data_IF_629729512942
#
_entry.id   IF_629729512942
#
_cell.length_a   1.000
_cell.length_b   1.000
_cell.length_c   1.000
_cell.angle_alpha   90.00
_cell.angle_beta   90.00
_cell.angle_gamma   90.00
#
_symmetry.space_group_name_H-M   'P 1'
#
loop_
_entity.id
_entity.type
_entity.pdbx_description
1 polymer ?
#
# COMPACT_ATOMS: atom_id res chain seq x y z
N UNK A 1 -3.34 -22.37 4.68
CA UNK A 1 -1.95 -22.01 4.84
C UNK A 1 -1.41 -22.86 3.70
N UNK A 2 -0.20 -22.12 2.92
CA UNK A 2 0.54 -22.42 1.94
C UNK A 2 2.07 -23.00 2.40
N UNK A 3 3.08 -21.74 2.74
CA UNK A 3 4.15 -22.47 3.33
C UNK A 3 4.40 -21.90 4.97
N UNK A 4 4.28 -22.92 5.92
CA UNK A 4 4.65 -22.35 7.13
C UNK A 4 6.50 -23.03 7.70
N UNK A 5 7.12 -21.66 8.12
CA UNK A 5 8.45 -21.83 8.46
C UNK A 5 8.64 -21.58 10.13
N UNK A 6 9.13 -22.81 11.05
CA UNK A 6 9.21 -22.09 12.37
C UNK A 6 10.04 -23.09 13.04
N UNK A 7 10.84 -22.53 14.26
CA UNK A 7 11.91 -23.27 15.17
C UNK A 7 12.92 -23.04 14.91
N UNK A 8 13.71 -22.44 14.65
CA UNK A 8 14.75 -21.95 13.91
C UNK A 8 15.39 -22.22 12.50
N UNK A 9 14.42 -22.91 11.88
CA UNK A 9 14.60 -23.43 10.69
C UNK A 9 15.11 -21.96 9.44
N UNK A 10 16.03 -22.76 8.85
CA UNK A 10 16.48 -21.93 7.32
C UNK A 10 16.55 -22.44 6.36
N UNK A 11 14.99 -22.85 5.79
CA UNK A 11 14.73 -23.24 4.51
C UNK A 11 15.48 -22.41 3.34
N UNK A 12 15.71 -22.70 1.92
CA UNK A 12 15.64 -22.39 0.83
C UNK A 12 14.39 -22.78 0.29
N UNK A 13 13.58 -22.13 -0.23
CA UNK A 13 12.40 -22.27 -1.43
C UNK A 13 12.30 -21.33 -2.82
N UNK A 14 12.85 -22.29 -3.87
CA UNK A 14 12.71 -21.17 -4.82
C UNK A 14 11.24 -21.61 -5.54
N UNK A 15 10.58 -21.08 -6.70
CA UNK A 15 9.62 -21.23 -7.86
C UNK A 15 8.52 -21.83 -6.81
N UNK A 16 8.39 -21.14 -5.80
CA UNK A 16 6.95 -21.97 -4.58
C UNK A 16 5.85 -20.82 -5.96
N UNK A 17 4.78 -21.99 -5.84
CA UNK A 17 3.53 -21.42 -6.98
C UNK A 17 2.10 -21.80 -5.84
N UNK A 18 1.67 -20.48 -5.44
CA UNK A 18 0.73 -20.90 -3.98
C UNK A 18 -0.72 -19.94 -4.75
N UNK A 19 -1.65 -20.98 -5.04
CA UNK A 19 -3.15 -20.10 -5.57
C UNK A 19 -3.67 -20.34 -4.49
N UNK A 20 -4.81 -19.36 -4.13
CA UNK A 20 -6.01 -19.80 -3.47
C UNK A 20 -6.55 -20.21 -2.49
N UNK A 21 -5.09 -19.57 -1.43
CA UNK A 21 -4.99 -19.88 -0.57
C UNK A 21 -5.90 -19.06 0.92
N UNK A 22 -6.96 -19.64 1.48
CA UNK A 22 -7.81 -19.39 2.53
C UNK A 22 -7.15 -18.47 3.57
N UNK A 23 -5.92 -18.81 4.12
CA UNK A 23 -5.39 -17.93 4.84
C UNK A 23 -4.11 -17.07 4.45
N UNK A 24 -2.68 -16.48 5.25
CA UNK A 24 -1.36 -16.26 4.70
C UNK A 24 -1.33 -17.61 4.07
N UNK A 25 -0.31 -17.23 2.85
CA UNK A 25 0.17 -18.12 2.13
C UNK A 25 1.59 -18.45 2.33
N UNK A 26 2.34 -17.51 2.97
CA UNK A 26 3.67 -17.82 3.55
C UNK A 26 4.05 -17.48 5.05
N UNK A 27 3.91 -18.22 5.94
CA UNK A 27 4.24 -17.72 7.66
C UNK A 27 5.85 -17.86 7.61
N UNK A 28 6.51 -16.98 8.29
CA UNK A 28 7.18 -17.24 8.79
C UNK A 28 7.39 -16.92 10.40
N UNK A 29 8.07 -17.55 11.32
CA UNK A 29 7.87 -17.12 13.34
C UNK A 29 8.81 -18.01 13.41
N UNK A 30 9.92 -17.12 14.30
CA UNK A 30 11.00 -17.69 14.86
C UNK A 30 12.11 -18.27 13.99
N UNK A 31 12.01 -18.04 12.38
CA UNK A 31 13.03 -18.82 11.75
C UNK A 31 13.27 -18.05 10.09
N UNK A 32 14.50 -18.36 9.63
CA UNK A 32 14.71 -17.16 8.34
C UNK A 32 14.43 -18.31 7.51
N UNK A 33 13.72 -17.92 6.53
CA UNK A 33 13.26 -18.21 5.45
C UNK A 33 14.03 -16.88 3.56
N UNK A 34 14.36 -18.25 2.97
CA UNK A 34 14.76 -17.03 1.86
C UNK A 34 14.20 -18.05 0.55
N UNK A 35 13.17 -16.85 -0.17
CA UNK A 35 12.15 -17.44 -0.82
C UNK A 35 12.78 -16.50 -2.49
N UNK A 36 12.79 -17.25 -3.54
CA UNK A 36 13.16 -17.01 -5.08
C UNK A 36 12.44 -17.19 -5.80
N UNK A 37 12.19 -16.62 -7.19
CA UNK A 37 11.10 -16.89 -8.36
C UNK A 37 10.01 -17.01 -7.92
N UNK A 38 8.94 -16.48 -6.90
CA UNK A 38 8.09 -17.48 -5.91
C UNK A 38 6.48 -16.53 -6.61
N UNK A 39 5.58 -17.42 -6.88
CA UNK A 39 4.37 -16.50 -7.38
C UNK A 39 3.51 -16.73 -6.37
N UNK A 40 2.64 -16.03 -5.76
CA UNK A 40 1.71 -15.88 -4.87
C UNK A 40 0.84 -15.52 -5.40
N UNK A 41 -0.67 -16.31 -5.72
CA UNK A 41 -1.82 -15.42 -5.90
C UNK A 41 -3.04 -15.70 -5.27
N UNK A 42 -3.62 -14.81 -5.25
CA UNK A 42 -5.43 -15.00 -4.25
C UNK A 42 -5.23 -15.45 -3.11
N UNK A 43 -4.39 -14.50 -2.22
CA UNK A 43 -4.48 -14.95 -0.75
C UNK A 43 -5.55 -14.69 -0.03
N UNK A 44 -6.13 -15.20 0.96
CA UNK A 44 -7.31 -15.12 1.62
C UNK A 44 -6.86 -14.04 3.06
N UNK A 45 -5.95 -13.93 3.13
CA UNK A 45 -5.10 -13.49 4.45
C UNK A 45 -3.94 -12.28 3.58
N UNK A 46 -3.14 -12.09 4.54
CA UNK A 46 -1.76 -11.77 3.82
C UNK A 46 -1.29 -12.54 2.73
N UNK A 47 -0.16 -11.92 2.01
CA UNK A 47 0.31 -12.70 1.06
C UNK A 47 1.35 -13.66 1.78
N UNK A 48 2.69 -12.59 2.50
CA UNK A 48 3.60 -13.10 3.27
C UNK A 48 3.46 -12.58 4.42
N UNK A 49 3.73 -13.04 5.66
CA UNK A 49 3.59 -12.82 6.87
C UNK A 49 5.42 -13.17 7.64
N UNK A 50 5.58 -12.31 7.72
CA UNK A 50 7.36 -12.52 8.98
C UNK A 50 6.55 -12.05 10.17
N UNK A 51 6.19 -13.11 11.48
CA UNK A 51 5.80 -12.62 12.54
C UNK A 51 7.79 -12.64 12.90
N UNK A 52 7.50 -12.50 14.54
CA UNK A 52 8.85 -12.12 15.80
C UNK A 52 10.21 -13.09 15.55
N UNK A 53 10.68 -11.83 15.31
CA UNK A 53 12.24 -12.95 15.26
C UNK A 53 12.74 -13.75 14.13
N UNK A 54 11.37 -13.43 12.23
CA UNK A 54 11.65 -13.67 11.41
C UNK A 54 12.73 -13.56 10.60
N UNK A 55 13.45 -13.85 9.64
CA UNK A 55 14.78 -13.54 8.78
C UNK A 55 14.05 -13.60 7.28
N UNK A 56 13.32 -13.07 7.03
CA UNK A 56 13.09 -13.41 5.31
C UNK A 56 13.79 -12.60 4.19
N UNK A 57 14.44 -13.47 3.59
CA UNK A 57 15.06 -12.85 1.74
C UNK A 57 13.84 -13.15 0.85
N UNK A 58 13.36 -12.18 0.49
CA UNK A 58 12.44 -12.90 -0.62
C UNK A 58 13.78 -11.90 -2.15
N UNK A 59 13.55 -12.37 -3.40
CA UNK A 59 14.02 -12.75 -4.28
C UNK A 59 13.37 -12.68 -5.41
N UNK A 60 12.87 -11.32 -6.76
CA UNK A 60 12.22 -12.01 -7.93
C UNK A 60 10.38 -12.55 -7.09
N UNK A 61 10.43 -11.91 -6.34
CA UNK A 61 9.15 -12.77 -6.07
C UNK A 61 7.89 -11.65 -6.57
N UNK A 62 6.70 -12.43 -6.77
CA UNK A 62 5.22 -11.75 -7.10
C UNK A 62 4.04 -12.00 -6.08
N UNK A 63 3.60 -11.00 -5.66
CA UNK A 63 2.44 -11.72 -4.78
C UNK A 63 1.33 -10.66 -5.69
N UNK A 64 0.52 -11.41 -5.80
CA UNK A 64 -0.98 -10.81 -6.68
C UNK A 64 -2.50 -11.17 -5.79
N UNK A 65 -3.46 -10.24 -5.88
CA UNK A 65 -4.70 -10.17 -5.33
C UNK A 65 -4.54 -10.75 -3.50
N UNK A 66 -3.87 -10.53 -2.89
CA UNK A 66 -3.99 -10.29 -1.27
C UNK A 66 -5.05 -9.67 -1.26
N UNK A 67 -6.20 -10.36 -0.67
CA UNK A 67 -7.43 -9.74 0.67
C UNK A 67 -6.72 -8.82 1.66
N UNK A 68 -5.59 -9.41 2.36
CA UNK A 68 -4.37 -8.58 3.43
C UNK A 68 -3.75 -8.06 2.66
N UNK A 69 -2.77 -7.82 3.69
CA UNK A 69 -1.57 -7.20 3.01
C UNK A 69 -0.55 -8.06 2.41
N UNK A 70 -0.20 -7.25 1.11
CA UNK A 70 0.98 -8.28 0.60
C UNK A 70 2.34 -8.33 1.03
N UNK A 71 2.73 -8.00 2.45
CA UNK A 71 3.64 -8.31 3.02
C UNK A 71 3.92 -7.61 4.08
N UNK A 72 3.95 -8.28 5.22
CA UNK A 72 3.87 -7.90 6.24
C UNK A 72 5.06 -8.46 7.27
N UNK A 73 5.82 -7.63 7.33
CA UNK A 73 7.39 -7.39 8.84
C UNK A 73 6.67 -6.95 10.33
N UNK A 74 6.72 -8.25 10.95
CA UNK A 74 5.69 -8.00 12.33
C UNK A 74 7.14 -7.35 13.13
N UNK A 75 6.72 -7.14 14.72
CA UNK A 75 7.36 -6.71 15.77
C UNK A 75 8.82 -7.40 15.87
N UNK A 76 10.25 -7.07 15.90
CA UNK A 76 10.91 -7.84 15.60
C UNK A 76 11.48 -9.32 14.64
N UNK A 77 10.81 -8.65 13.18
CA UNK A 77 11.23 -9.32 12.20
C UNK A 77 11.67 -8.77 10.97
N UNK A 78 13.37 -9.47 11.13
CA UNK A 78 14.06 -8.73 9.76
C UNK A 78 14.19 -8.81 8.61
N UNK A 79 14.23 -8.93 7.59
CA UNK A 79 14.82 -8.91 6.43
C UNK A 79 15.18 -8.00 4.64
N UNK A 80 14.82 -8.54 3.60
CA UNK A 80 15.16 -8.16 2.37
C UNK A 80 14.26 -8.48 1.35
N UNK A 81 13.95 -7.46 0.51
CA UNK A 81 12.27 -7.70 -0.37
C UNK A 81 13.54 -7.01 -1.38
N UNK A 82 13.92 -7.82 -2.91
CA UNK A 82 15.08 -7.45 -3.66
C UNK A 82 14.00 -7.85 -5.18
N UNK A 83 13.71 -7.15 -6.40
CA UNK A 83 13.33 -7.12 -7.34
C UNK A 83 12.11 -7.58 -7.20
N UNK A 84 11.00 -7.35 -6.43
CA UNK A 84 9.97 -7.67 -5.71
C UNK A 84 8.47 -7.12 -6.48
N UNK A 85 7.33 -7.64 -7.13
CA UNK A 85 6.18 -7.10 -7.75
C UNK A 85 5.13 -7.28 -6.45
N UNK A 86 4.37 -6.54 -6.00
CA UNK A 86 3.26 -6.68 -5.38
C UNK A 86 2.30 -6.27 -6.20
N UNK A 87 0.73 -6.87 -6.32
CA UNK A 87 0.10 -5.85 -6.92
C UNK A 87 -1.53 -6.43 -6.94
N UNK A 88 -2.93 -5.38 -6.73
CA UNK A 88 -3.92 -6.23 -6.98
C UNK A 88 -4.37 -5.91 -5.45
N UNK A 89 -4.16 -5.57 -4.09
CA UNK A 89 -4.12 -5.87 -3.09
C UNK A 89 -5.23 -5.50 -2.62
N UNK A 90 -5.91 -5.53 -1.90
CA UNK A 90 -6.85 -5.18 -0.90
C UNK A 90 -6.76 -4.51 0.63
N UNK A 91 -5.76 -4.51 0.68
CA UNK A 91 -5.36 -3.71 2.03
C UNK A 91 -3.81 -3.21 1.20
N UNK A 92 -2.81 -2.71 2.52
CA UNK A 92 -1.46 -2.26 1.82
C UNK A 92 -0.79 -3.37 1.04
N UNK A 93 0.18 -2.79 0.40
CA UNK A 93 1.32 -3.84 -0.30
C UNK A 93 2.29 -4.09 0.45
N UNK A 94 3.13 -3.61 1.02
CA UNK A 94 4.15 -3.61 1.82
C UNK A 94 3.68 -3.34 3.47
N UNK A 95 3.59 -3.96 4.78
CA UNK A 95 3.61 -3.05 5.59
C UNK A 95 5.00 -3.87 6.25
N UNK A 96 5.41 -2.22 7.61
CA UNK A 96 6.66 -2.61 7.98
C UNK A 96 6.25 -2.42 9.64
N UNK A 97 5.57 -3.73 10.32
CA UNK A 97 5.69 -2.96 11.78
C UNK A 97 6.92 -3.28 12.65
N UNK A 98 7.77 -3.39 11.91
CA UNK A 98 9.48 -3.95 12.72
C UNK A 98 10.03 -2.43 13.14
N UNK A 99 10.83 -2.59 13.59
CA UNK A 99 12.39 -1.48 13.63
C UNK A 99 13.07 -2.28 13.51
N UNK A 100 13.62 -2.95 13.20
CA UNK A 100 14.72 -4.07 12.84
C UNK A 100 14.85 -3.86 11.27
N UNK A 101 16.39 -4.11 10.61
CA UNK A 101 16.77 -3.67 9.40
C UNK A 101 16.17 -4.76 8.24
N UNK A 102 14.94 -4.18 7.43
CA UNK A 102 14.75 -4.22 6.30
C UNK A 102 15.26 -3.60 5.32
N UNK A 103 15.31 -3.98 4.05
CA UNK A 103 15.94 -3.74 3.06
C UNK A 103 14.98 -4.07 1.98
N UNK A 104 14.39 -3.19 1.27
CA UNK A 104 13.66 -3.00 0.25
C UNK A 104 14.26 -2.77 -1.23
N UNK A 105 14.31 -3.02 -2.52
CA UNK A 105 15.03 -2.89 -3.41
C UNK A 105 14.72 -3.02 -4.65
N UNK A 106 14.06 -2.12 -5.60
CA UNK A 106 13.51 -2.38 -6.85
C UNK A 106 12.33 -2.88 -6.76
N UNK A 107 11.23 -2.77 -5.90
CA UNK A 107 9.80 -3.07 -5.46
C UNK A 107 9.01 -2.39 -6.47
N UNK A 108 8.27 -3.18 -7.07
CA UNK A 108 7.18 -2.28 -7.70
C UNK A 108 5.86 -2.70 -6.96
N UNK A 109 4.76 -1.67 -6.66
CA UNK A 109 3.85 -1.95 -5.83
C UNK A 109 2.70 -0.99 -6.94
N UNK A 110 1.58 -1.91 -6.92
CA UNK A 110 0.50 -1.52 -7.88
C UNK A 110 -0.47 -1.68 -7.76
N UNK A 111 -1.76 -0.75 -7.73
CA UNK A 111 -2.99 -0.45 -7.80
C UNK A 111 -3.22 -1.75 -6.60
N UNK A 112 -3.16 -1.38 -5.63
CA UNK A 112 -3.53 -1.45 -4.19
C UNK A 112 -4.43 -1.17 -3.65
N UNK A 113 -5.38 -1.35 -2.66
CA UNK A 113 -6.81 -0.47 -2.36
C UNK A 113 -5.87 0.28 -0.91
N UNK A 114 -5.25 0.04 -0.31
CA UNK A 114 -4.41 0.35 0.63
C UNK A 114 -3.07 1.80 0.26
N UNK A 115 -2.14 1.33 1.37
CA UNK A 115 -1.04 2.27 0.75
C UNK A 115 -0.22 1.07 0.05
N UNK A 116 1.03 1.88 -0.82
CA UNK A 116 2.37 0.97 -1.69
C UNK A 116 2.97 0.23 -0.55
N UNK A 117 3.53 1.59 0.42
CA UNK A 117 4.34 1.13 1.25
C UNK A 117 3.61 1.66 2.71
N UNK A 118 3.49 1.39 4.25
CA UNK A 118 3.26 2.06 5.27
C UNK A 118 3.86 1.08 6.33
N UNK A 119 4.71 2.59 6.85
CA UNK A 119 5.56 2.21 7.98
C UNK A 119 5.38 2.57 9.33
N UNK A 120 5.10 1.22 10.27
CA UNK A 120 4.29 2.11 11.36
C UNK A 120 5.33 2.07 12.50
N UNK A 121 6.37 2.05 12.36
CA UNK A 121 7.81 2.10 13.29
C UNK A 121 8.98 2.98 12.54
N UNK A 122 8.92 4.21 12.22
CA UNK A 122 9.82 4.74 11.93
C UNK A 122 11.15 4.11 12.01
N UNK A 123 12.35 3.68 11.67
CA UNK A 123 13.49 3.31 11.87
C UNK A 123 14.50 3.57 11.42
N UNK A 124 15.97 3.80 11.51
CA UNK A 124 17.06 4.09 10.40
C UNK A 124 17.65 2.59 9.63
N UNK A 125 16.82 1.84 10.08
CA UNK A 125 17.36 0.38 9.90
C UNK A 125 16.54 -0.26 8.27
N UNK A 126 15.66 0.81 7.86
CA UNK A 126 14.85 -0.06 6.94
C UNK A 126 15.22 1.45 5.76
N UNK A 127 15.30 0.65 4.65
CA UNK A 127 16.13 0.94 3.71
C UNK A 127 15.21 1.14 2.32
N UNK A 128 14.67 1.59 1.65
CA UNK A 128 13.72 1.85 0.12
C UNK A 128 14.47 2.33 -0.39
N UNK A 129 14.94 1.65 -1.38
CA UNK A 129 15.26 1.57 -2.50
C UNK A 129 15.21 1.88 -4.12
N UNK A 130 14.80 2.28 -4.91
CA UNK A 130 14.18 2.25 -6.16
C UNK A 130 12.47 1.35 -5.99
N UNK A 131 11.79 1.87 -5.02
CA UNK A 131 10.21 1.71 -5.21
C UNK A 131 9.68 2.55 -6.24
N UNK A 132 8.94 1.92 -6.87
CA UNK A 132 7.76 2.31 -7.49
C UNK A 132 6.33 1.88 -7.10
N UNK A 133 5.76 3.04 -6.72
CA UNK A 133 4.61 3.01 -6.35
C UNK A 133 3.82 3.74 -7.04
N UNK A 134 2.61 2.65 -7.96
CA UNK A 134 1.61 3.83 -8.66
C UNK A 134 0.22 2.72 -8.64
N UNK A 135 -1.15 4.10 -8.65
CA UNK A 135 -2.10 3.29 -8.78
C UNK A 135 -2.90 2.74 -7.43
N UNK A 136 -1.77 3.22 -6.17
CA UNK A 136 -2.37 2.70 -4.90
C UNK A 136 -3.75 3.57 -4.53
N UNK A 137 -4.52 3.48 -4.00
CA UNK A 137 -5.77 4.19 -3.39
C UNK A 137 -5.45 5.12 -2.22
N UNK A 138 -4.26 4.80 -1.45
CA UNK A 138 -3.83 5.52 -0.17
C UNK A 138 -2.33 5.93 -0.54
N UNK A 139 -2.11 7.48 0.67
CA UNK A 139 -0.71 7.27 0.04
C UNK A 139 -0.09 6.81 0.70
N UNK A 140 1.61 6.79 0.26
CA UNK A 140 2.69 6.17 0.59
C UNK A 140 3.39 7.18 2.00
N UNK A 141 3.44 5.38 3.10
CA UNK A 141 3.92 6.47 4.59
C UNK A 141 5.56 5.91 4.92
N UNK A 142 6.45 6.16 3.94
CA UNK A 142 7.67 5.56 4.21
C UNK A 142 8.71 7.07 4.54
N UNK A 143 9.52 6.67 5.17
CA UNK A 143 10.75 7.46 5.21
C UNK A 143 10.65 9.21 4.85
N UNK A 144 10.79 9.94 6.38
CA UNK A 144 10.12 11.55 6.42
C UNK A 144 9.11 11.76 5.45
N UNK A 145 8.31 11.32 5.02
CA UNK A 145 7.07 11.70 4.64
C UNK A 145 5.75 11.54 5.39
N UNK A 146 6.26 10.59 6.65
CA UNK A 146 4.85 10.27 8.05
C UNK A 146 4.88 11.83 9.07
N UNK A 147 5.66 12.89 8.27
CA UNK A 147 5.05 14.12 9.29
C UNK A 147 3.68 15.13 8.18
N UNK A 148 3.27 14.33 7.69
CA UNK A 148 1.71 14.99 7.26
C UNK A 148 0.91 13.95 6.75
N UNK A 149 0.38 13.42 7.31
CA UNK A 149 -1.23 12.38 7.84
C UNK A 149 -1.62 11.45 8.12
N UNK A 150 -1.48 12.13 9.98
CA UNK A 150 -2.23 10.80 10.87
C UNK A 150 -3.85 11.41 10.53
N UNK A 151 -4.25 11.04 9.63
CA UNK A 151 -5.84 11.02 9.31
C UNK A 151 -6.16 9.63 10.07
N UNK A 152 -6.28 8.98 11.09
CA UNK A 152 -7.14 7.71 11.68
C UNK A 152 -8.29 7.85 11.25
N UNK A 153 -8.75 6.33 10.71
CA UNK A 153 -10.29 5.83 9.99
C UNK A 153 -11.23 5.71 11.28
N UNK A 154 -12.14 6.74 10.67
CA UNK A 154 -13.76 5.93 10.94
C UNK A 154 -14.17 5.74 12.57
N UNK A 155 -16.06 6.72 12.54
CA UNK A 155 -16.33 7.09 13.21
C UNK A 155 -16.72 6.12 14.41
N UNK A 156 -17.28 6.24 15.10
CA UNK A 156 -18.85 5.89 15.63
C UNK A 156 -20.01 7.20 15.99
N UNK A 157 -21.33 7.33 15.39
CA UNK A 157 -22.33 7.84 15.37
C UNK A 157 -22.93 7.41 17.36
N UNK A 158 -22.73 8.78 17.89
CA UNK A 158 -23.56 8.97 19.02
C UNK A 158 -24.18 10.38 19.39
N UNK A 159 -25.27 10.43 20.21
CA UNK A 159 -25.66 11.66 20.07
C UNK A 159 -25.66 12.45 21.24
N UNK A 160 -25.91 14.03 21.13
CA UNK A 160 -25.41 14.78 22.09
C UNK A 160 -25.27 15.91 21.54
N UNK A 161 -26.12 17.09 21.52
CA UNK A 161 -26.42 18.59 22.29
C UNK A 161 -25.60 19.29 21.84
N UNK A 162 -25.26 20.55 21.49
CA UNK A 162 -26.02 22.00 21.61
C UNK A 162 -25.91 22.98 20.43
N UNK A 163 -26.76 23.95 20.08
CA UNK A 163 -26.91 24.73 19.30
C UNK A 163 -26.38 25.56 20.23
N UNK A 164 -25.48 26.96 19.65
CA UNK A 164 -25.75 28.39 19.33
C UNK A 164 -25.63 29.03 18.47
N UNK A 165 -26.49 30.00 18.53
CA UNK A 165 -26.65 30.81 16.70
C UNK A 165 -25.91 31.64 16.62
N UNK A 166 -25.83 32.33 15.21
CA UNK A 166 -25.38 33.75 14.97
C UNK A 166 -23.94 33.59 14.75
N UNK A 167 -23.97 34.41 13.33
CA UNK A 167 -22.28 34.97 13.26
C UNK A 167 -21.59 35.35 11.76
N UNK A 168 -22.14 35.84 10.76
CA UNK A 168 -21.17 36.68 10.09
C UNK A 168 -20.94 36.20 8.74
N UNK A 169 -21.71 36.33 7.55
CA UNK A 169 -21.52 35.68 6.09
C UNK A 169 -20.12 35.94 5.59
N UNK A 170 -19.79 34.85 5.69
CA UNK A 170 -17.80 35.38 4.83
C UNK A 170 -17.70 35.27 3.33
N UNK A 171 -18.93 35.23 2.43
CA UNK A 171 -19.40 36.18 1.32
C UNK A 171 -19.45 37.41 1.02
N UNK A 172 -19.64 38.46 1.59
CA UNK A 172 -19.60 39.45 1.69
C UNK A 172 -18.20 40.48 1.44
N UNK A 173 -17.26 40.02 1.70
CA UNK A 173 -16.02 40.59 1.88
C UNK A 173 -15.07 40.28 0.50
N UNK A 174 -15.51 39.16 -0.21
CA UNK A 174 -14.69 38.85 -1.44
C UNK A 174 -14.97 39.16 -2.27
N UNK A 175 -16.63 39.72 -2.78
CA UNK A 175 -17.58 40.60 -3.66
C UNK A 175 -17.11 42.45 -3.71
N UNK A 176 -16.44 42.44 -3.07
CA UNK A 176 -15.68 43.71 -3.24
C UNK A 176 -14.35 43.81 -3.64
N UNK A 177 -13.72 42.93 -4.18
CA UNK A 177 -12.32 43.45 -4.38
C UNK A 177 -11.72 42.39 -5.61
N UNK A 178 -12.83 41.95 -6.57
CA UNK A 178 -12.31 41.55 -8.02
C UNK A 178 -13.42 41.99 -8.71
N UNK A 179 -13.31 43.58 -9.24
CA UNK A 179 -13.65 44.11 -9.99
C UNK A 179 -12.43 44.65 -11.06
N UNK A 180 -12.77 44.24 -12.02
CA UNK A 180 -12.21 44.54 -13.52
C UNK A 180 -11.29 43.86 -14.33
N UNK A 181 -11.83 43.89 -15.60
CA UNK A 181 -11.51 43.82 -16.82
C UNK A 181 -11.03 42.16 -17.44
N UNK A 182 -11.62 41.94 -18.67
CA UNK A 182 -10.96 41.39 -19.62
C UNK A 182 -10.20 40.41 -20.25
N UNK A 183 -11.05 39.30 -20.29
CA UNK A 183 -10.60 39.01 -21.92
C UNK A 183 -11.56 38.10 -22.46
N UNK A 184 -12.18 37.52 -24.04
CA UNK A 184 -13.23 36.62 -24.29
C UNK A 184 -12.41 35.55 -24.57
N UNK A 185 -12.72 34.41 -24.22
CA UNK A 185 -12.71 33.26 -25.17
C UNK A 185 -13.58 32.44 -25.30
N UNK A 186 -14.40 31.69 -26.33
CA UNK A 186 -15.61 31.54 -26.84
C UNK A 186 -15.26 29.89 -26.63
N UNK A 187 -15.72 28.90 -25.96
CA UNK A 187 -15.75 27.25 -26.16
C UNK A 187 -15.94 27.08 -27.64
N UNK A 188 -15.08 26.23 -27.90
CA UNK A 188 -15.11 25.45 -29.31
C UNK A 188 -15.77 23.93 -29.03
N UNK A 189 -16.86 23.90 -29.35
CA UNK A 189 -17.79 22.22 -29.91
C UNK A 189 -16.67 21.80 -30.48
N UNK A 190 -16.44 20.78 -29.71
CA UNK A 190 -16.04 19.30 -29.91
C UNK A 190 -17.27 18.37 -30.99
N UNK A 191 -17.20 18.12 -32.01
CA UNK A 191 -18.20 17.30 -32.44
C UNK A 191 -18.00 15.83 -32.49
N UNK A 192 -19.08 15.21 -31.97
CA UNK A 192 -18.93 13.67 -32.28
C UNK A 192 -18.50 13.48 -33.52
N UNK A 193 -17.71 12.82 -34.41
CA UNK A 193 -17.31 12.26 -35.74
C UNK A 193 -18.25 11.04 -35.59
N UNK A 194 -19.26 10.70 -36.34
CA UNK A 194 -19.95 9.47 -37.47
C UNK A 194 -18.97 9.67 -38.17
N UNK A 195 -18.48 7.85 -38.24
CA UNK A 195 -18.15 7.07 -39.65
C UNK A 195 -18.58 6.48 -40.27
N UNK A 196 -19.09 6.32 -41.75
CA UNK A 196 -20.14 5.55 -42.19
C UNK A 196 -19.15 4.71 -42.96
N UNK A 197 -20.01 3.81 -43.36
CA UNK A 197 -19.82 2.71 -44.18
C UNK A 197 -20.38 1.79 -45.13
N UNK A 198 -20.95 1.40 -46.03
CA UNK A 198 -21.57 0.10 -46.52
C UNK A 198 -22.65 -0.65 -45.97
N UNK A 199 -23.79 -0.34 -46.61
CA UNK A 199 -23.96 -0.73 -48.58
C UNK A 199 -25.23 -0.38 -48.61
#
# INVERSE_FOLDING_TARGET
>A
MGLAVSGAARPSVGGLNTRDVAEAAVRVADAALSLSDSQLFRSGKEGVHAGSDADLSMTRCRVQESKGAGCTFAEGASGSVLDSEFSGGSADGILLETGEAVTAKGCTVRDNHGSGIRQLRPSKAIEVLELISSGNLANDEYGTAACAGATPPAAPVGAGSTRPASGTDPLAVLQGLVGLAARRIRPRNCRTRRWAGAR
#
